data_IF_008613589507
#
_entry.id   IF_008613589507
#
_cell.length_a   1.000
_cell.length_b   1.000
_cell.length_c   1.000
_cell.angle_alpha   90.00
_cell.angle_beta   90.00
_cell.angle_gamma   90.00
#
_symmetry.space_group_name_H-M   'P 1'
#
loop_
_entity.id
_entity.type
_entity.pdbx_description
1 polymer ?
#
# COMPACT_ATOMS: atom_id res chain seq x y z
N UNK A 1 23.59 -20.87 2.74
CA UNK A 1 22.68 -22.22 2.75
C UNK A 1 21.64 -22.58 3.75
N UNK A 2 20.51 -22.69 3.48
CA UNK A 2 19.37 -22.54 4.07
C UNK A 2 19.86 -23.39 5.23
N UNK A 3 19.51 -22.81 6.77
CA UNK A 3 19.25 -23.37 7.71
C UNK A 3 17.85 -24.62 7.93
N UNK A 4 18.28 -25.89 8.35
CA UNK A 4 16.96 -26.68 8.30
C UNK A 4 16.61 -26.38 9.69
N UNK A 5 15.62 -25.94 10.33
CA UNK A 5 14.86 -25.71 11.37
C UNK A 5 15.01 -27.59 12.13
N UNK A 6 15.53 -27.81 13.18
CA UNK A 6 15.60 -29.14 13.72
C UNK A 6 15.21 -28.83 15.44
N UNK A 7 13.88 -28.96 15.23
CA UNK A 7 13.05 -28.47 16.48
C UNK A 7 12.58 -30.01 17.43
N UNK A 8 13.17 -29.48 18.28
CA UNK A 8 12.27 -30.46 19.28
C UNK A 8 11.50 -31.63 19.32
N UNK A 9 11.07 -32.63 19.58
CA UNK A 9 9.38 -33.11 19.88
C UNK A 9 7.94 -32.06 20.90
N UNK A 10 8.41 -31.45 21.71
CA UNK A 10 7.76 -30.43 22.43
C UNK A 10 8.81 -28.90 22.66
N UNK A 11 8.09 -28.05 22.04
CA UNK A 11 8.79 -26.76 22.35
C UNK A 11 7.50 -26.04 23.37
N UNK A 12 7.89 -25.16 24.08
CA UNK A 12 7.16 -24.44 24.76
C UNK A 12 7.85 -23.41 25.89
N UNK A 13 8.23 -22.28 24.38
CA UNK A 13 8.58 -21.25 24.52
C UNK A 13 7.98 -19.90 25.46
N UNK A 14 7.26 -20.59 26.64
CA UNK A 14 5.90 -19.61 27.43
C UNK A 14 6.32 -18.28 27.60
N UNK A 15 7.69 -17.75 27.75
CA UNK A 15 7.90 -16.68 27.54
C UNK A 15 8.17 -15.57 26.41
N UNK A 16 8.07 -16.21 25.32
CA UNK A 16 8.68 -15.69 23.98
C UNK A 16 7.86 -14.80 23.71
N UNK A 17 7.79 -13.22 23.32
CA UNK A 17 7.26 -12.16 22.67
C UNK A 17 7.31 -12.26 21.61
N UNK A 18 8.84 -12.24 21.01
CA UNK A 18 9.50 -11.31 19.69
C UNK A 18 10.27 -12.95 19.04
N UNK A 19 9.97 -12.99 17.84
CA UNK A 19 10.79 -14.01 17.13
C UNK A 19 10.63 -14.00 15.52
N UNK A 20 12.16 -13.55 15.68
CA UNK A 20 12.57 -13.02 14.19
C UNK A 20 12.97 -14.31 13.92
N UNK A 21 13.21 -15.12 12.55
CA UNK A 21 13.37 -16.23 11.88
C UNK A 21 14.02 -15.99 10.17
N UNK A 22 15.22 -16.36 10.34
CA UNK A 22 15.80 -15.75 9.10
C UNK A 22 16.24 -16.65 7.96
N UNK A 23 16.27 -16.94 6.94
CA UNK A 23 16.78 -18.04 6.14
C UNK A 23 16.33 -19.20 6.68
N UNK A 24 15.59 -19.60 7.29
CA UNK A 24 14.96 -20.93 7.73
C UNK A 24 14.11 -21.72 6.46
N UNK A 25 14.30 -22.85 6.60
CA UNK A 25 13.85 -23.60 5.80
C UNK A 25 12.93 -24.68 6.35
N UNK A 26 11.78 -24.59 6.40
CA UNK A 26 10.99 -25.92 6.76
C UNK A 26 10.51 -26.64 5.88
N UNK A 27 10.57 -27.93 6.38
CA UNK A 27 10.75 -29.08 5.18
C UNK A 27 9.61 -30.56 6.03
N UNK A 28 9.13 -29.67 7.07
CA UNK A 28 8.39 -31.22 8.00
C UNK A 28 7.01 -30.39 8.44
N UNK A 29 5.79 -30.83 8.03
CA UNK A 29 4.46 -30.22 8.36
C UNK A 29 4.23 -30.41 9.92
N UNK A 30 4.36 -31.64 10.55
CA UNK A 30 4.06 -31.75 12.10
C UNK A 30 4.92 -31.02 12.72
N UNK A 31 6.50 -30.67 12.33
CA UNK A 31 7.69 -29.63 13.61
C UNK A 31 7.06 -28.35 13.14
N UNK A 32 6.56 -28.01 11.88
CA UNK A 32 6.36 -26.84 11.61
C UNK A 32 5.11 -25.99 12.48
N UNK A 33 3.95 -26.85 12.26
CA UNK A 33 2.60 -26.64 12.88
C UNK A 33 3.17 -26.80 14.55
N UNK A 34 3.78 -27.57 15.04
CA UNK A 34 4.27 -27.80 16.50
C UNK A 34 5.12 -26.28 17.46
N UNK A 35 5.46 -25.78 16.17
CA UNK A 35 6.38 -24.67 16.30
C UNK A 35 5.57 -23.86 16.43
N UNK A 36 4.72 -23.78 15.51
CA UNK A 36 3.91 -22.16 15.86
C UNK A 36 3.05 -22.48 16.71
N UNK A 37 2.01 -23.41 17.07
CA UNK A 37 1.76 -23.59 18.60
C UNK A 37 2.19 -23.39 19.72
N UNK A 38 3.68 -23.67 19.33
CA UNK A 38 3.94 -23.83 20.60
C UNK A 38 4.78 -22.38 21.56
N UNK A 39 3.61 -21.41 21.37
CA UNK A 39 3.75 -20.30 21.58
C UNK A 39 2.87 -19.29 21.93
N UNK A 40 2.43 -19.23 23.14
CA UNK A 40 1.04 -19.15 23.89
C UNK A 40 1.29 -17.33 23.79
N UNK A 41 2.14 -16.78 24.18
CA UNK A 41 2.36 -14.95 24.46
C UNK A 41 3.26 -14.69 22.99
N UNK A 42 3.46 -15.21 22.04
CA UNK A 42 4.11 -14.36 21.28
C UNK A 42 2.97 -13.41 20.62
N UNK A 43 3.69 -12.60 20.83
CA UNK A 43 3.30 -10.92 20.26
C UNK A 43 3.92 -10.25 18.74
N UNK A 44 5.07 -10.64 18.35
CA UNK A 44 5.81 -10.27 17.05
C UNK A 44 6.33 -11.89 16.37
N UNK A 45 6.13 -11.56 15.11
CA UNK A 45 6.92 -12.72 14.26
C UNK A 45 7.08 -12.15 13.31
N UNK A 46 8.23 -12.45 13.01
CA UNK A 46 9.16 -12.00 11.50
C UNK A 46 9.36 -13.11 11.19
N UNK A 47 9.36 -13.47 9.58
CA UNK A 47 9.72 -14.37 8.60
C UNK A 47 10.49 -13.61 7.33
N UNK A 48 11.79 -13.82 8.28
CA UNK A 48 12.87 -13.04 6.72
C UNK A 48 13.35 -14.19 5.65
N UNK A 49 12.93 -14.32 4.92
CA UNK A 49 14.11 -15.28 3.45
C UNK A 49 14.08 -16.65 4.09
N UNK A 50 12.56 -16.89 4.48
CA UNK A 50 11.87 -18.34 4.66
C UNK A 50 11.59 -18.84 3.97
N UNK A 51 11.59 -20.21 4.33
CA UNK A 51 11.47 -21.17 2.78
C UNK A 51 10.08 -22.59 3.48
N UNK A 52 9.23 -22.80 3.07
CA UNK A 52 7.91 -23.71 2.71
C UNK A 52 8.36 -25.11 2.07
N UNK A 53 9.70 -25.81 2.24
CA UNK A 53 10.36 -26.63 1.26
C UNK A 53 9.06 -27.91 1.33
N UNK A 54 8.48 -27.82 -0.17
CA UNK A 54 7.61 -28.96 -0.70
C UNK A 54 6.27 -28.95 0.95
N UNK A 55 5.77 -28.04 1.25
CA UNK A 55 5.12 -28.11 2.86
C UNK A 55 3.80 -27.56 1.62
N UNK A 56 2.54 -28.50 2.08
CA UNK A 56 1.00 -27.81 0.99
C UNK A 56 0.82 -27.19 1.97
N UNK A 57 0.55 -27.05 3.44
CA UNK A 57 -0.30 -26.44 4.47
C UNK A 57 0.55 -26.07 5.66
N UNK A 58 0.69 -24.57 5.74
CA UNK A 58 0.99 -24.84 7.29
C UNK A 58 0.06 -23.81 7.63
N UNK A 59 -0.18 -23.69 8.87
CA UNK A 59 -0.95 -22.84 9.97
C UNK A 59 -0.38 -22.25 10.93
N UNK A 60 -0.06 -21.04 10.73
CA UNK A 60 0.58 -19.68 12.17
C UNK A 60 -0.55 -19.73 13.22
N UNK A 61 -0.42 -20.48 14.16
CA UNK A 61 -1.59 -20.48 15.54
C UNK A 61 -0.98 -19.56 16.66
N UNK A 62 -0.75 -18.31 16.48
CA UNK A 62 -0.28 -17.06 17.69
C UNK A 62 -1.72 -16.04 18.40
N UNK A 63 -2.06 -16.68 19.58
CA UNK A 63 -3.47 -16.08 19.79
C UNK A 63 -3.25 -14.81 20.29
N UNK A 64 -1.76 -14.42 20.36
CA UNK A 64 -1.73 -13.04 21.04
C UNK A 64 -0.87 -12.33 19.72
N UNK A 65 -0.75 -12.80 18.66
CA UNK A 65 0.37 -12.02 17.82
C UNK A 65 -0.49 -10.74 17.54
N UNK A 66 0.23 -9.77 17.90
CA UNK A 66 0.06 -8.79 16.84
C UNK A 66 0.26 -7.73 16.01
N UNK A 67 1.67 -8.26 15.49
CA UNK A 67 2.35 -7.95 14.63
C UNK A 67 3.05 -8.98 13.88
N UNK A 68 2.88 -9.70 12.43
CA UNK A 68 3.68 -10.32 11.44
C UNK A 68 3.62 -9.27 10.56
N UNK A 69 5.45 -9.92 10.49
CA UNK A 69 6.00 -9.58 8.91
C UNK A 69 6.62 -10.88 8.21
N UNK A 70 6.30 -10.66 6.91
CA UNK A 70 6.58 -11.84 5.70
C UNK A 70 7.83 -11.48 5.27
N UNK A 71 8.66 -11.56 4.78
CA UNK A 71 9.60 -11.26 3.81
C UNK A 71 9.83 -12.68 2.80
N UNK A 72 9.69 -12.41 1.35
CA UNK A 72 10.11 -13.70 0.64
C UNK A 72 11.37 -13.35 0.15
N UNK A 73 12.24 -14.59 0.07
CA UNK A 73 13.27 -14.61 -0.39
C UNK A 73 13.71 -13.55 -1.61
N UNK A 74 14.97 -12.91 -1.61
CA UNK A 74 15.18 -12.12 -2.71
C UNK A 74 15.82 -12.55 -3.62
N UNK A 75 16.46 -13.62 -3.84
CA UNK A 75 17.10 -14.60 -4.53
C UNK A 75 16.23 -15.71 -5.51
N UNK A 76 15.50 -15.96 -4.90
CA UNK A 76 15.24 -17.54 -5.07
C UNK A 76 14.09 -17.33 -6.56
N UNK A 77 14.38 -18.40 -7.29
CA UNK A 77 13.80 -18.54 -8.30
C UNK A 77 12.39 -19.59 -8.17
N UNK A 78 11.46 -19.47 -9.08
CA UNK A 78 10.32 -19.94 -8.64
C UNK A 78 10.85 -21.55 -8.95
N UNK A 79 10.08 -22.18 -8.36
CA UNK A 79 10.02 -23.96 -8.53
C UNK A 79 8.87 -24.73 -8.03
N UNK A 80 9.00 -25.96 -8.20
CA UNK A 80 7.69 -26.81 -7.99
C UNK A 80 7.74 -26.88 -6.88
N UNK A 81 8.34 -26.70 -5.85
CA UNK A 81 8.13 -27.00 -4.59
C UNK A 81 7.57 -25.33 -3.78
N UNK A 82 7.22 -24.36 -4.86
CA UNK A 82 6.54 -23.18 -4.69
C UNK A 82 5.25 -23.54 -4.63
N UNK A 83 4.38 -23.49 -3.90
CA UNK A 83 3.12 -23.23 -3.40
C UNK A 83 2.32 -23.75 -2.28
N UNK A 84 3.34 -23.02 -1.06
CA UNK A 84 2.43 -24.01 0.24
C UNK A 84 1.37 -22.51 0.58
N UNK A 85 0.00 -23.00 0.96
CA UNK A 85 -0.93 -22.30 1.85
C UNK A 85 -0.77 -22.02 2.83
N UNK A 86 -0.43 -20.50 3.51
CA UNK A 86 0.01 -20.62 4.66
C UNK A 86 -1.27 -19.82 5.26
N UNK A 87 -1.85 -20.23 6.09
CA UNK A 87 -2.86 -19.81 7.03
C UNK A 87 -2.23 -19.17 8.35
N UNK A 88 -3.19 -17.89 8.72
CA UNK A 88 -2.53 -16.91 9.18
C UNK A 88 -3.51 -17.07 10.23
N UNK A 89 -3.38 -17.97 11.39
CA UNK A 89 -4.22 -17.74 12.39
C UNK A 89 -4.22 -17.32 14.08
N UNK A 90 -4.54 -15.53 14.13
CA UNK A 90 -4.08 -15.22 15.33
C UNK A 90 -5.19 -13.74 15.52
N UNK A 91 -6.13 -14.14 16.63
CA UNK A 91 -7.31 -13.52 16.56
C UNK A 91 -6.76 -11.53 16.97
N UNK A 92 -5.72 -11.61 17.77
CA UNK A 92 -5.10 -9.85 17.90
C UNK A 92 -4.04 -9.40 16.86
N UNK A 93 -3.88 -9.96 15.34
CA UNK A 93 -3.09 -9.42 14.75
C UNK A 93 -3.65 -7.95 14.53
N UNK A 94 -2.99 -6.88 14.72
CA UNK A 94 -2.82 -5.44 14.19
C UNK A 94 -2.26 -4.60 13.49
N UNK A 95 -1.47 -5.39 13.04
CA UNK A 95 -0.07 -4.70 12.03
C UNK A 95 0.44 -5.89 10.87
N UNK A 96 0.54 -6.44 9.81
CA UNK A 96 0.36 -7.24 8.94
C UNK A 96 1.49 -6.27 8.17
N UNK A 97 2.68 -6.81 7.77
CA UNK A 97 3.60 -6.51 6.50
C UNK A 97 3.85 -8.09 5.58
N UNK A 98 4.04 -7.53 4.88
CA UNK A 98 4.47 -8.96 3.39
C UNK A 98 4.96 -7.60 2.40
N UNK A 99 6.33 -8.53 1.98
CA UNK A 99 7.13 -7.81 1.31
C UNK A 99 8.01 -9.44 0.17
N UNK A 100 7.53 -8.90 -1.22
CA UNK A 100 7.86 -10.20 -1.82
C UNK A 100 7.24 -10.93 -3.32
N UNK A 101 7.65 -11.67 -3.60
CA UNK A 101 6.99 -12.40 -5.22
C UNK A 101 5.99 -13.45 -4.86
N UNK A 102 5.09 -13.81 -3.83
CA UNK A 102 3.99 -14.31 -3.12
C UNK A 102 4.39 -15.84 -4.41
N UNK A 103 5.78 -16.43 -3.76
CA UNK A 103 5.88 -17.59 -3.69
C UNK A 103 4.95 -18.99 -2.95
N UNK A 104 4.37 -18.00 -2.26
CA UNK A 104 3.52 -18.76 -1.23
C UNK A 104 2.20 -18.11 -1.18
N UNK A 105 0.93 -18.89 -1.07
CA UNK A 105 -0.22 -18.04 -0.87
C UNK A 105 -0.32 -17.74 0.83
N UNK A 106 -1.00 -16.50 1.17
CA UNK A 106 -0.99 -16.54 2.78
C UNK A 106 -2.22 -15.92 2.91
N UNK A 107 -2.94 -16.91 3.20
CA UNK A 107 -4.65 -16.07 3.81
C UNK A 107 -4.61 -15.97 5.30
N UNK A 108 -5.36 -14.62 5.42
CA UNK A 108 -5.75 -14.43 6.85
C UNK A 108 -7.14 -14.34 7.34
N UNK A 109 -7.75 -15.24 8.25
CA UNK A 109 -9.10 -15.08 8.65
C UNK A 109 -9.21 -15.16 10.08
N UNK A 110 -10.49 -14.44 10.23
CA UNK A 110 -11.05 -13.75 11.69
C UNK A 110 -10.38 -12.36 11.88
N UNK A 111 -9.20 -11.57 11.35
CA UNK A 111 -8.89 -10.45 12.12
C UNK A 111 -9.82 -9.41 12.32
N UNK A 112 -10.70 -9.40 13.07
CA UNK A 112 -11.57 -8.01 13.77
C UNK A 112 -10.93 -6.85 13.94
N UNK A 113 -9.39 -6.85 14.38
CA UNK A 113 -8.51 -6.11 15.08
C UNK A 113 -7.54 -5.49 13.89
N UNK A 114 -7.56 -5.76 12.90
CA UNK A 114 -6.18 -5.44 11.38
C UNK A 114 -6.35 -4.12 11.75
N UNK A 115 -5.69 -3.10 11.99
CA UNK A 115 -5.49 -1.86 11.75
C UNK A 115 -4.74 -1.67 10.85
N UNK A 116 -3.26 -2.23 10.31
CA UNK A 116 -2.70 -1.46 9.29
C UNK A 116 -2.08 -2.89 8.73
N UNK A 117 -1.90 -2.50 7.34
CA UNK A 117 -1.51 -3.85 6.16
C UNK A 117 -0.95 -2.94 5.45
N UNK A 118 0.67 -3.57 5.08
CA UNK A 118 1.27 -3.41 3.79
C UNK A 118 1.73 -4.61 2.79
N UNK A 119 1.60 -4.19 1.76
CA UNK A 119 2.37 -4.90 0.62
C UNK A 119 2.98 -4.39 -0.27
N UNK A 120 4.12 -5.17 -0.26
CA UNK A 120 5.11 -4.73 -1.38
C UNK A 120 5.02 -5.86 -2.16
N UNK A 121 4.99 -5.72 -3.31
CA UNK A 121 4.93 -6.89 -4.26
C UNK A 121 6.11 -6.27 -5.28
N UNK A 122 7.38 -7.21 -5.09
CA UNK A 122 8.58 -7.43 -6.24
C UNK A 122 8.24 -7.94 -7.42
N UNK A 123 8.64 -6.38 -8.59
CA UNK A 123 7.86 -6.35 -10.13
C UNK A 123 8.70 -7.45 -11.14
N UNK A 124 8.71 -8.67 -10.26
CA UNK A 124 8.83 -9.67 -10.96
C UNK A 124 8.08 -10.26 -11.62
N UNK A 125 8.04 -10.28 -13.10
CA UNK A 125 6.85 -10.58 -14.00
C UNK A 125 6.78 -12.09 -14.40
N UNK A 126 6.95 -12.85 -13.43
CA UNK A 126 6.70 -14.64 -13.38
C UNK A 126 5.72 -15.46 -12.68
N UNK A 127 4.85 -15.79 -13.12
CA UNK A 127 3.51 -16.20 -12.99
C UNK A 127 2.62 -15.21 -12.42
N UNK A 128 2.33 -14.47 -13.56
CA UNK A 128 1.67 -13.09 -13.14
C UNK A 128 0.12 -13.34 -12.76
N UNK A 129 -0.53 -14.10 -12.97
CA UNK A 129 -1.93 -14.86 -12.86
C UNK A 129 -1.64 -15.51 -11.29
N UNK A 130 -0.38 -16.43 -11.33
CA UNK A 130 -0.59 -16.72 -9.93
C UNK A 130 -0.52 -15.76 -8.75
N UNK A 131 0.42 -15.27 -8.49
CA UNK A 131 0.95 -13.73 -7.71
C UNK A 131 -0.43 -12.65 -7.73
N UNK A 132 -1.77 -12.40 -9.03
CA UNK A 132 -2.55 -11.53 -8.57
C UNK A 132 -3.51 -12.57 -7.94
N UNK A 133 -3.82 -13.93 -8.21
CA UNK A 133 -4.92 -14.85 -7.69
C UNK A 133 -4.37 -14.29 -5.99
N UNK A 134 -3.25 -14.74 -5.62
CA UNK A 134 -2.45 -14.81 -4.08
C UNK A 134 -2.77 -13.67 -3.50
N UNK A 135 -1.95 -12.31 -4.47
CA UNK A 135 -2.36 -11.13 -4.02
C UNK A 135 -4.09 -10.83 -3.04
N UNK A 136 -4.72 -10.96 -3.81
CA UNK A 136 -6.46 -11.18 -3.87
C UNK A 136 -6.57 -12.06 -2.98
N UNK A 137 -6.34 -12.84 -2.53
CA UNK A 137 -6.39 -13.73 -1.07
C UNK A 137 -6.78 -13.21 -0.08
N UNK A 138 -4.91 -12.45 -0.20
CA UNK A 138 -4.10 -11.76 0.88
C UNK A 138 -5.37 -10.76 1.15
N UNK A 139 -5.91 -9.62 0.27
CA UNK A 139 -6.64 -8.95 0.33
C UNK A 139 -8.01 -8.79 0.72
N UNK A 140 -8.89 -10.32 0.41
CA UNK A 140 -9.76 -10.77 1.35
C UNK A 140 -9.63 -10.29 3.06
N UNK A 141 -8.48 -10.82 3.40
CA UNK A 141 -7.88 -10.31 4.77
C UNK A 141 -7.84 -9.43 5.49
N UNK A 142 -8.00 -8.20 4.31
CA UNK A 142 -7.84 -6.69 4.69
C UNK A 142 -8.94 -5.98 5.10
N UNK A 143 -10.44 -6.76 5.13
CA UNK A 143 -11.48 -5.78 4.93
C UNK A 143 -11.77 -4.97 6.30
N UNK A 144 -11.15 -5.10 7.19
CA UNK A 144 -11.75 -5.04 8.63
C UNK A 144 -10.02 -3.91 9.27
N UNK A 145 -9.15 -3.85 7.84
CA UNK A 145 -8.09 -2.96 7.90
C UNK A 145 -8.47 -1.55 7.72
N UNK A 146 -7.67 -0.56 8.68
CA UNK A 146 -7.94 0.80 8.82
C UNK A 146 -6.81 2.05 7.75
N UNK A 147 -6.20 1.13 7.79
CA UNK A 147 -4.88 1.72 7.08
C UNK A 147 -3.74 0.41 6.19
N UNK A 148 -4.76 0.78 5.14
CA UNK A 148 -3.46 -0.02 3.45
C UNK A 148 -2.64 0.80 2.89
N UNK A 149 -1.69 0.05 3.33
CA UNK A 149 -0.39 0.50 2.10
C UNK A 149 0.36 -0.20 0.72
N UNK A 150 0.01 0.22 -0.21
CA UNK A 150 0.29 -0.65 -1.41
C UNK A 150 1.09 -0.51 -2.35
N UNK A 151 2.13 -0.99 -2.74
CA UNK A 151 3.00 -0.71 -3.65
C UNK A 151 2.62 -0.56 -5.34
N UNK A 152 3.31 0.24 -6.38
CA UNK A 152 2.83 -0.01 -7.35
C UNK A 152 2.45 -1.11 -8.02
N UNK A 153 3.76 -1.86 -7.69
CA UNK A 153 3.21 -2.87 -8.57
C UNK A 153 2.14 -4.26 -8.29
N UNK A 154 2.16 -3.78 -6.56
CA UNK A 154 0.88 -4.62 -5.86
C UNK A 154 -0.11 -4.18 -6.53
N UNK A 155 -0.54 -2.86 -7.18
CA UNK A 155 -1.74 -2.62 -7.34
C UNK A 155 -1.91 -2.94 -9.52
N UNK A 156 -0.61 -3.04 -9.62
CA UNK A 156 -0.39 -3.87 -11.27
C UNK A 156 -0.38 -5.28 -11.09
N UNK A 157 -0.09 -5.64 -10.25
CA UNK A 157 -0.47 -6.92 -10.20
C UNK A 157 -1.69 -7.47 -10.58
N UNK A 158 -3.01 -6.94 -9.78
CA UNK A 158 -4.11 -7.28 -9.76
C UNK A 158 -4.88 -7.14 -11.04
N UNK A 159 -3.87 -6.46 -12.18
CA UNK A 159 -4.35 -6.44 -13.71
C UNK A 159 -4.98 -8.22 -14.13
N UNK A 160 -3.81 -8.92 -13.78
CA UNK A 160 -3.69 -10.26 -14.04
C UNK A 160 -5.10 -10.93 -13.53
N UNK A 161 -5.77 -10.73 -12.59
CA UNK A 161 -6.73 -11.29 -11.86
C UNK A 161 -8.19 -10.79 -12.39
N UNK A 162 -8.13 -9.71 -13.30
CA UNK A 162 -9.32 -9.02 -13.47
C UNK A 162 -10.75 -9.50 -13.03
N UNK A 163 -11.10 -10.49 -13.44
CA UNK A 163 -11.92 -11.83 -13.12
C UNK A 163 -12.35 -11.78 -11.63
N UNK A 164 -11.51 -11.53 -10.38
CA UNK A 164 -11.70 -11.40 -9.06
C UNK A 164 -11.85 -10.46 -8.66
N UNK A 165 -11.69 -8.66 -9.04
CA UNK A 165 -12.08 -7.86 -9.09
C UNK A 165 -13.25 -7.60 -8.57
N UNK A 166 -14.64 -7.92 -9.47
CA UNK A 166 -15.97 -7.88 -8.99
C UNK A 166 -16.67 -8.43 -7.47
N UNK A 167 -15.45 -9.57 -7.21
CA UNK A 167 -15.86 -9.61 -5.61
C UNK A 167 -15.03 -9.21 -4.83
N UNK A 168 -14.27 -8.56 -4.82
CA UNK A 168 -13.20 -7.73 -4.03
C UNK A 168 -14.38 -7.54 -2.64
N UNK A 169 -13.87 -7.74 -1.64
CA UNK A 169 -14.50 -7.13 -0.46
C UNK A 169 -14.78 -6.08 -0.03
N UNK A 170 -15.93 -5.42 0.91
CA UNK A 170 -15.82 -4.32 0.79
C UNK A 170 -14.87 -3.79 2.15
N UNK A 171 -14.22 -2.69 1.99
CA UNK A 171 -13.13 -1.89 3.12
C UNK A 171 -13.45 -0.96 3.92
N UNK A 172 -14.75 -1.29 4.63
CA UNK A 172 -15.56 -0.17 4.94
C UNK A 172 -15.21 0.14 6.52
N UNK A 173 -14.02 -0.05 7.07
CA UNK A 173 -12.99 0.30 7.95
C UNK A 173 -11.85 1.26 7.40
N UNK A 174 -11.70 0.98 6.24
CA UNK A 174 -10.11 1.84 5.95
C UNK A 174 -10.54 3.26 5.60
N UNK A 175 -9.86 4.21 6.53
CA UNK A 175 -9.92 5.66 6.68
C UNK A 175 -8.67 5.76 5.76
N UNK A 176 -7.40 5.25 5.51
CA UNK A 176 -5.88 5.96 4.75
C UNK A 176 -5.68 4.42 3.87
N UNK A 177 -5.65 5.20 2.98
CA UNK A 177 -5.06 4.37 1.74
C UNK A 177 -3.89 5.00 1.12
N UNK A 178 -2.70 4.76 1.01
CA UNK A 178 -1.50 4.82 0.75
C UNK A 178 -1.23 4.41 -0.56
N UNK A 179 -0.21 4.66 -1.67
CA UNK A 179 0.16 4.24 -2.64
C UNK A 179 1.63 4.54 -2.54
N UNK A 180 2.55 3.64 -2.60
CA UNK A 180 4.17 3.72 -2.16
C UNK A 180 4.32 2.99 -3.10
N UNK A 181 6.05 2.87 -3.56
CA UNK A 181 7.18 2.37 -4.69
C UNK A 181 6.60 2.42 -5.60
N UNK A 182 6.14 3.72 -6.06
CA UNK A 182 5.94 3.89 -7.88
C UNK A 182 4.64 4.72 -8.12
N UNK A 183 4.85 5.87 -9.07
CA UNK A 183 3.96 6.31 -9.39
C UNK A 183 2.46 5.15 -10.09
N UNK A 184 1.80 5.45 -9.30
CA UNK A 184 0.16 4.79 -9.95
C UNK A 184 -0.66 5.60 -10.63
N UNK A 185 -1.20 4.40 -11.55
CA UNK A 185 -2.04 4.89 -12.93
C UNK A 185 -3.55 5.02 -12.86
N UNK A 186 -3.75 6.13 -12.60
CA UNK A 186 -5.19 6.58 -11.91
C UNK A 186 -6.42 5.63 -12.69
N UNK A 187 -6.46 5.43 -14.04
CA UNK A 187 -7.33 4.51 -14.88
C UNK A 187 -7.16 3.00 -14.75
N UNK A 188 -6.65 2.63 -13.20
CA UNK A 188 -6.31 1.54 -13.56
C UNK A 188 -7.37 1.09 -12.88
N UNK A 189 -7.75 -0.37 -13.39
CA UNK A 189 -9.29 -0.92 -12.71
C UNK A 189 -8.65 -1.09 -11.34
N UNK A 190 -7.89 -1.93 -11.23
CA UNK A 190 -7.60 -2.76 -9.78
C UNK A 190 -7.77 -1.23 -8.83
N UNK A 191 -7.14 0.25 -9.02
CA UNK A 191 -7.06 1.26 -8.10
C UNK A 191 -8.63 1.33 -8.14
N UNK A 192 -9.30 1.55 -9.30
CA UNK A 192 -10.90 2.02 -9.29
C UNK A 192 -11.60 1.28 -8.20
N UNK A 193 -11.32 0.14 -8.73
CA UNK A 193 -12.35 -0.77 -7.68
C UNK A 193 -12.26 -1.30 -6.17
N UNK A 194 -10.77 -0.75 -5.91
CA UNK A 194 -10.19 -0.71 -4.21
C UNK A 194 -11.02 0.84 -3.66
N UNK A 195 -11.00 2.05 -4.66
CA UNK A 195 -11.76 3.09 -4.00
C UNK A 195 -13.46 3.00 -4.26
N UNK A 196 -13.75 2.03 -5.02
CA UNK A 196 -15.20 1.84 -5.08
C UNK A 196 -15.82 1.16 -3.78
N UNK A 197 -15.22 0.21 -3.26
CA UNK A 197 -14.92 -0.99 -2.40
C UNK A 197 -14.78 -0.12 -0.70
N UNK A 198 -14.05 1.08 -1.01
CA UNK A 198 -13.70 1.95 0.28
C UNK A 198 -14.68 3.09 0.79
N UNK A 199 -15.84 2.88 0.92
CA UNK A 199 -17.16 3.76 0.91
C UNK A 199 -16.53 4.93 1.96
N UNK A 200 -15.45 4.64 3.72
CA UNK A 200 -15.15 5.54 4.20
C UNK A 200 -13.80 6.11 4.19
N UNK A 201 -13.36 5.88 3.08
CA UNK A 201 -11.74 6.39 2.94
C UNK A 201 -12.00 7.66 3.12
N UNK A 202 -10.50 8.31 4.25
CA UNK A 202 -10.90 10.10 4.08
C UNK A 202 -9.44 10.58 4.01
N UNK A 203 -8.54 9.67 3.60
CA UNK A 203 -7.11 10.27 3.47
C UNK A 203 -6.90 9.20 1.82
N UNK A 204 -6.33 9.92 0.82
CA UNK A 204 -5.72 9.28 -0.02
C UNK A 204 -4.56 9.78 -0.80
N UNK A 205 -3.41 8.40 -0.51
CA UNK A 205 -2.43 9.60 -1.11
C UNK A 205 -1.30 8.39 -1.83
N UNK A 206 -0.82 9.19 -3.00
CA UNK A 206 0.10 8.82 -3.97
C UNK A 206 1.45 9.06 -3.77
N UNK A 207 2.14 8.25 -2.99
CA UNK A 207 3.42 8.78 -2.31
C UNK A 207 4.32 9.39 -3.25
N UNK A 208 4.55 8.11 -4.49
CA UNK A 208 5.37 8.09 -5.69
C UNK A 208 5.06 8.95 -6.77
N UNK A 209 3.81 9.61 -6.82
CA UNK A 209 3.19 10.17 -8.18
C UNK A 209 1.42 8.98 -8.64
N UNK A 210 0.84 10.03 -9.61
CA UNK A 210 -0.14 9.58 -10.00
C UNK A 210 -0.35 10.62 -11.41
N UNK A 211 -0.31 9.63 -12.26
CA UNK A 211 -0.41 9.39 -13.88
C UNK A 211 -1.89 9.00 -14.56
N UNK A 212 -1.81 9.35 -15.73
CA UNK A 212 -2.39 8.61 -16.54
C UNK A 212 -1.91 7.34 -17.60
N UNK A 213 -2.44 6.49 -18.13
CA UNK A 213 -1.87 5.89 -19.19
C UNK A 213 -1.89 6.45 -20.45
N UNK A 214 -0.75 6.11 -20.98
CA UNK A 214 -0.56 6.97 -22.56
C UNK A 214 -1.97 6.75 -23.63
N UNK A 215 -2.54 5.33 -23.28
CA UNK A 215 -3.78 5.06 -24.03
C UNK A 215 -5.33 5.40 -23.43
N UNK A 216 -5.56 6.21 -22.40
CA UNK A 216 -6.39 6.39 -21.89
C UNK A 216 -7.60 7.51 -22.81
N UNK A 217 -8.36 6.76 -23.84
CA UNK A 217 -9.41 7.33 -24.77
C UNK A 217 -10.52 7.97 -23.92
N UNK A 218 -10.95 7.72 -22.57
CA UNK A 218 -12.29 8.69 -22.21
C UNK A 218 -11.93 8.96 -21.16
N UNK A 219 -10.60 10.08 -20.44
CA UNK A 219 -10.09 10.88 -19.70
C UNK A 219 -11.33 11.61 -18.46
N UNK A 220 -12.51 11.85 -19.18
CA UNK A 220 -13.46 12.23 -18.16
C UNK A 220 -14.17 11.64 -18.01
N UNK A 221 -14.30 9.70 -18.01
CA UNK A 221 -15.46 8.79 -17.56
C UNK A 221 -14.49 8.52 -16.67
N UNK A 222 -13.48 8.52 -16.27
CA UNK A 222 -12.32 7.13 -15.12
C UNK A 222 -12.87 6.96 -14.11
N UNK A 223 -13.63 8.31 -13.45
CA UNK A 223 -13.81 7.72 -11.94
C UNK A 223 -15.79 7.92 -11.97
N UNK A 224 -16.02 7.16 -13.46
CA UNK A 224 -17.72 6.79 -13.35
C UNK A 224 -17.96 5.60 -13.79
N UNK A 225 -18.80 4.95 -12.50
CA UNK A 225 -19.59 5.93 -11.53
C UNK A 225 -18.70 6.49 -10.63
N UNK A 226 -18.86 7.49 -9.97
CA UNK A 226 -18.33 8.26 -8.62
C UNK A 226 -17.64 7.52 -7.38
N UNK A 227 -16.25 6.94 -6.97
CA UNK A 227 -16.92 6.02 -5.88
C UNK A 227 -17.12 6.86 -4.80
N UNK A 228 -17.66 5.99 -3.72
CA UNK A 228 -18.89 6.80 -2.78
C UNK A 228 -17.81 7.70 -1.94
N UNK A 229 -16.93 7.06 -0.71
CA UNK A 229 -15.48 8.23 -0.30
C UNK A 229 -15.92 9.54 -1.03
N UNK A 230 -15.43 9.61 -2.56
CA UNK A 230 -15.39 11.21 -3.75
C UNK A 230 -16.60 11.92 -2.98
N UNK A 231 -18.04 11.39 -2.59
CA UNK A 231 -19.37 12.51 -2.49
C UNK A 231 -19.32 12.47 -1.80
N UNK A 232 -18.43 11.97 -0.11
CA UNK A 232 -18.39 12.02 1.35
C UNK A 232 -18.12 12.33 2.04
N UNK A 233 -16.54 10.73 2.08
CA UNK A 233 -15.64 10.73 3.35
C UNK A 233 -14.52 11.42 2.92
N UNK A 234 -13.99 11.31 1.65
CA UNK A 234 -12.80 11.73 1.63
C UNK A 234 -12.40 13.54 1.67
N UNK A 235 -11.42 13.52 2.42
CA UNK A 235 -11.07 14.72 3.10
C UNK A 235 -9.92 15.55 2.70
N UNK A 236 -9.04 14.61 2.45
CA UNK A 236 -7.35 14.75 2.16
C UNK A 236 -6.84 13.82 0.96
N UNK A 237 -5.89 14.59 -0.40
CA UNK A 237 -5.79 14.02 -1.26
C UNK A 237 -4.29 14.21 -1.06
N UNK A 238 -3.54 13.57 -1.25
CA UNK A 238 -1.77 13.94 -1.31
C UNK A 238 -1.11 13.31 -2.17
N UNK A 239 -0.20 13.62 -2.80
CA UNK A 239 0.43 13.78 -4.14
C UNK A 239 1.76 14.16 -4.34
N UNK A 240 3.06 13.00 -3.88
CA UNK A 240 4.08 13.02 -3.56
C UNK A 240 5.11 12.77 -5.01
N UNK A 241 6.32 13.23 -5.33
CA UNK A 241 7.37 13.05 -6.31
C UNK A 241 6.83 13.84 -7.55
N UNK A 242 5.38 14.37 -7.33
CA UNK A 242 4.94 15.54 -8.90
C UNK A 242 5.70 16.12 -10.09
N UNK A 243 6.10 15.94 -11.26
CA UNK A 243 7.02 16.28 -12.12
C UNK A 243 6.10 17.55 -13.07
N UNK A 244 5.10 17.53 -12.48
CA UNK A 244 4.53 18.40 -13.47
C UNK A 244 4.25 18.35 -14.99
N UNK A 245 4.54 16.94 -15.46
CA UNK A 245 3.62 16.59 -17.18
C UNK A 245 2.00 16.76 -16.51
N UNK A 246 1.57 16.30 -18.25
CA UNK A 246 0.08 16.89 -18.33
C UNK A 246 -0.59 15.25 -18.19
N UNK A 247 0.29 14.16 -18.27
CA UNK A 247 -0.62 13.24 -17.72
C UNK A 247 -0.37 13.54 -16.07
N UNK A 248 -0.05 13.75 -15.22
CA UNK A 248 -0.40 13.88 -13.99
C UNK A 248 -0.99 15.13 -13.30
N UNK A 249 -0.84 15.97 -14.40
CA UNK A 249 -1.70 17.18 -14.07
C UNK A 249 -3.24 17.09 -14.25
N UNK A 250 -3.62 15.38 -15.55
CA UNK A 250 -4.93 15.26 -15.64
C UNK A 250 -5.63 14.59 -14.64
N UNK A 251 -4.33 13.87 -13.91
CA UNK A 251 -4.94 13.00 -12.74
C UNK A 251 -4.97 13.70 -11.60
N UNK A 252 -4.75 14.34 -11.49
CA UNK A 252 -4.72 15.52 -10.30
C UNK A 252 -6.09 16.19 -11.17
N UNK A 253 -6.47 16.55 -12.06
CA UNK A 253 -7.44 17.37 -12.58
C UNK A 253 -8.53 16.49 -12.20
N UNK A 254 -8.50 15.26 -12.76
CA UNK A 254 -9.40 14.10 -12.61
C UNK A 254 -10.16 14.11 -11.27
N UNK A 255 -9.15 13.94 -10.17
CA UNK A 255 -9.39 13.72 -8.80
C UNK A 255 -10.13 14.96 -7.92
N UNK A 256 -9.91 16.16 -8.39
CA UNK A 256 -10.33 18.09 -8.06
C UNK A 256 -11.40 17.48 -8.64
N UNK A 257 -11.57 17.15 -9.59
CA UNK A 257 -13.30 17.11 -10.04
C UNK A 257 -14.27 16.65 -9.91
N UNK A 258 -13.73 15.45 -9.38
CA UNK A 258 -15.18 13.98 -8.32
C UNK A 258 -15.37 14.03 -7.15
N UNK A 259 -13.99 14.16 -6.68
CA UNK A 259 -13.97 14.47 -4.88
C UNK A 259 -14.99 16.22 -4.39
N UNK A 260 -15.85 15.93 -4.31
CA UNK A 260 -17.08 16.57 -3.30
C UNK A 260 -16.54 16.87 -2.32
N UNK A 261 -15.94 16.26 -1.47
CA UNK A 261 -16.33 16.33 0.23
C UNK A 261 -14.50 16.77 0.54
N UNK A 262 -13.70 17.06 -0.12
CA UNK A 262 -12.36 17.34 0.16
C UNK A 262 -11.88 18.59 0.55
N UNK A 263 -11.37 18.38 1.65
CA UNK A 263 -11.14 19.86 2.40
C UNK A 263 -9.39 19.85 1.85
N UNK A 264 -8.81 19.38 1.67
CA UNK A 264 -7.65 19.67 1.26
C UNK A 264 -6.68 18.85 0.39
N UNK A 265 -5.85 18.99 -0.60
CA UNK A 265 -4.88 18.58 -1.65
C UNK A 265 -3.28 18.58 -1.15
N UNK A 266 -2.56 17.95 -1.24
CA UNK A 266 -0.81 18.35 -1.04
C UNK A 266 -0.72 17.56 -1.82
N UNK A 267 0.46 18.78 -2.68
CA UNK A 267 1.57 18.20 -3.82
C UNK A 267 2.46 18.66 -3.78
N UNK A 268 3.83 17.75 -3.35
CA UNK A 268 4.94 17.66 -3.42
C UNK A 268 5.71 17.49 -4.24
N UNK A 269 6.07 18.42 -4.89
CA UNK A 269 7.38 18.46 -6.37
C UNK A 269 8.55 17.59 -6.43
N UNK A 270 8.89 16.75 -7.04
CA UNK A 270 9.92 16.27 -7.69
C UNK A 270 11.18 17.46 -7.61
N UNK A 271 12.54 16.76 -6.89
CA UNK A 271 13.82 17.85 -6.68
C UNK A 271 13.55 18.78 -7.97
N UNK A 272 13.80 18.32 -9.19
CA UNK A 272 13.74 18.46 -10.52
C UNK A 272 12.77 19.26 -11.14
N UNK A 273 11.21 18.90 -10.30
CA UNK A 273 10.32 20.06 -10.95
C UNK A 273 10.84 21.34 -9.98
N UNK A 274 10.88 21.13 -8.94
CA UNK A 274 10.87 22.22 -8.02
C UNK A 274 12.24 23.47 -8.17
N UNK A 275 13.08 22.46 -8.77
CA UNK A 275 14.33 23.62 -9.39
C UNK A 275 13.89 24.29 -10.83
N UNK A 276 13.68 23.56 -11.27
CA UNK A 276 12.94 23.79 -12.63
C UNK A 276 11.39 25.10 -12.42
N UNK A 277 10.46 25.43 -11.74
CA UNK A 277 9.64 26.25 -10.98
C UNK A 277 10.63 27.46 -10.40
N UNK A 278 11.89 27.00 -9.69
CA UNK A 278 12.73 28.28 -8.98
C UNK A 278 13.70 28.65 -9.46
N UNK A 279 13.85 28.20 -10.84
CA UNK A 279 14.40 29.31 -12.02
C UNK A 279 13.37 29.59 -12.71
N UNK A 280 12.26 29.57 -13.28
CA UNK A 280 11.12 30.47 -13.62
C UNK A 280 10.35 31.32 -12.87
N UNK A 281 10.39 31.06 -11.43
CA UNK A 281 10.14 31.67 -10.61
C UNK A 281 10.83 33.28 -10.34
N UNK A 282 12.35 33.20 -10.50
CA UNK A 282 13.37 33.98 -10.21
C UNK A 282 13.24 34.92 -11.67
N UNK A 283 12.85 34.31 -12.98
CA UNK A 283 12.01 35.00 -13.97
C UNK A 283 11.24 35.68 -13.60
N UNK A 284 10.13 35.87 -12.93
CA UNK A 284 9.00 36.52 -12.89
C UNK A 284 8.60 36.37 -11.58
N UNK A 285 8.73 38.06 -10.88
CA UNK A 285 8.64 38.87 -10.21
C UNK A 285 9.46 38.80 -9.27
N UNK A 286 10.07 39.60 -9.61
CA UNK A 286 10.48 40.90 -8.22
C UNK A 286 9.40 41.47 -7.73
N UNK A 287 8.47 41.09 -6.54
CA UNK A 287 7.75 41.84 -5.29
C UNK A 287 8.08 41.28 -4.34
N UNK A 288 8.10 41.78 -3.49
CA UNK A 288 8.86 41.93 -2.04
C UNK A 288 7.66 41.17 -0.99
N UNK A 289 7.58 40.29 -0.04
CA UNK A 289 7.40 39.55 0.78
C UNK A 289 6.40 40.14 2.04
N UNK A 290 5.53 39.71 2.14
CA UNK A 290 4.57 39.53 3.76
C UNK A 290 3.53 38.99 4.01
N UNK A 291 4.33 38.09 4.52
CA UNK A 291 3.12 37.35 5.91
C UNK A 291 2.59 35.80 5.58
N UNK A 292 3.46 34.91 5.75
CA UNK A 292 2.69 33.56 6.39
C UNK A 292 3.01 33.28 8.04
N UNK A 293 2.17 33.43 8.84
CA UNK A 293 2.32 32.83 10.27
C UNK A 293 2.64 31.14 10.18
N UNK A 294 3.49 30.59 10.81
CA UNK A 294 3.63 29.54 10.63
C UNK A 294 3.75 28.91 12.32
N UNK A 295 3.02 27.54 12.49
CA UNK A 295 2.97 27.13 13.44
C UNK A 295 3.63 25.73 12.96
N UNK A 296 5.01 25.12 13.55
CA UNK A 296 5.90 24.22 13.88
C UNK A 296 4.84 22.65 14.15
N UNK A 297 4.99 21.69 13.48
CA UNK A 297 4.59 20.36 13.86
C UNK A 297 6.02 20.07 14.00
N UNK A 298 6.11 19.49 15.71
CA UNK A 298 7.27 18.73 16.04
C UNK A 298 7.27 16.85 15.81
N UNK A 299 8.14 16.50 14.93
CA UNK A 299 8.10 15.19 15.20
C UNK A 299 9.38 14.37 15.77
N UNK A 300 8.30 13.20 16.35
CA UNK A 300 9.11 12.42 16.79
C UNK A 300 9.98 11.92 16.30
N UNK A 301 11.10 11.75 16.73
CA UNK A 301 12.31 11.42 16.13
C UNK A 301 12.50 10.02 15.91
N UNK A 302 13.30 9.05 14.94
CA UNK A 302 14.58 9.51 14.24
C UNK A 302 14.63 8.38 13.36
N UNK A 303 14.99 8.49 11.70
CA UNK A 303 15.83 9.25 11.50
C UNK A 303 16.25 9.36 9.89
N UNK A 304 16.53 10.90 9.36
CA UNK A 304 17.04 10.92 8.49
C UNK A 304 15.87 11.96 7.19
N UNK A 305 16.17 13.05 7.14
CA UNK A 305 15.82 14.19 6.82
C UNK A 305 14.78 14.33 5.38
N UNK A 306 13.95 14.38 5.17
CA UNK A 306 13.85 15.93 4.26
C UNK A 306 12.27 16.61 4.22
N UNK A 307 12.26 17.78 3.79
CA UNK A 307 11.14 18.84 4.63
C UNK A 307 9.90 18.45 3.38
N UNK A 308 8.46 18.45 4.75
CA UNK A 308 7.46 18.61 3.71
C UNK A 308 7.15 20.39 3.92
N UNK A 309 6.32 20.77 2.91
CA UNK A 309 5.46 21.95 2.83
C UNK A 309 4.29 21.42 2.45
N UNK A 310 3.88 22.11 3.41
CA UNK A 310 2.23 22.14 3.51
C UNK A 310 1.50 23.39 2.32
N UNK A 311 1.11 23.20 1.07
CA UNK A 311 0.12 24.35 0.66
C UNK A 311 -1.17 24.48 0.97
N UNK A 312 -1.43 25.18 1.84
CA UNK A 312 -3.08 25.76 1.57
C UNK A 312 -3.00 26.40 0.56
N UNK A 313 -4.06 25.96 -0.87
CA UNK A 313 -4.40 26.77 -1.73
C UNK A 313 -5.56 27.23 -1.48
N UNK A 314 -5.17 28.69 -0.54
CA UNK A 314 -6.41 29.92 0.20
C UNK A 314 -6.52 30.71 -1.70
N UNK A 315 -7.52 30.64 -2.21
CA UNK A 315 -7.91 31.38 -3.36
C UNK A 315 -7.16 32.86 -3.66
N UNK A 316 -5.89 32.49 -4.57
CA UNK A 316 -5.44 33.81 -4.65
C UNK A 316 -4.48 33.72 -6.16
N UNK A 317 -5.31 33.18 -7.37
CA UNK A 317 -5.28 33.96 -8.49
C UNK A 317 -6.34 33.71 -9.72
N UNK A 318 -7.28 34.84 -9.34
CA UNK A 318 -8.47 34.90 -10.33
C UNK A 318 -7.96 36.31 -11.41
N UNK A 319 -6.53 36.10 -12.00
CA UNK A 319 -6.25 36.81 -13.27
C UNK A 319 -5.11 36.31 -14.02
N UNK A 320 -5.36 35.35 -14.34
CA UNK A 320 -5.17 34.01 -15.22
C UNK A 320 -6.06 33.29 -15.61
N UNK A 321 -7.14 33.36 -15.61
CA UNK A 321 -8.52 32.53 -15.81
C UNK A 321 -9.31 33.19 -16.89
N UNK A 322 -9.38 34.60 -16.99
CA UNK A 322 -9.38 35.28 -17.92
C UNK A 322 -8.99 36.16 -19.32
N UNK A 323 -8.41 35.35 -19.62
CA UNK A 323 -7.43 35.06 -20.87
C UNK A 323 -7.50 34.11 -21.87
N UNK A 324 -8.44 32.92 -21.42
CA UNK A 324 -9.21 31.93 -22.25
C UNK A 324 -10.58 31.92 -22.13
N UNK A 325 -11.16 33.15 -22.50
CA UNK A 325 -12.42 32.99 -22.91
C UNK A 325 -12.44 33.75 -23.84
N UNK A 326 -12.52 33.46 -25.35
CA UNK A 326 -12.87 34.32 -26.51
C UNK A 326 -13.41 33.31 -27.79
N UNK A 327 -14.64 33.23 -27.75
CA UNK A 327 -14.81 32.11 -28.20
C UNK A 327 -15.18 31.00 -28.26
#
# INVERSE_FOLDING_TARGET
MPCILKLPPTICLSKLKILVLKGVSFSDEHSTQKLFSGFPVLEELCLDDCRWMNLKVVSICAPKLSSLMIQDPYKKRWSDSDNCQVTILGVSLESFYYTGEFFNEYSLHKLALLVEAYINVCGSRTRPRLVANRMYTLLIGFSNAKEIMLTSFAVEALRYAAELLPHMPMFNNLLDLDFIDGSINLDSIALLKILQESPNLKTLEFSEGVSLSTDCEKVDSILDPVPPCFLSQLKCIKVGYYNGDEKELSAVKILLKNAVALDRIVISFSKNFAAYLEKRGKQAYAVEPERATFERYKPRSTASTLFSFAVRISMLHQSKISAFYGI
#
